data_IF_023105755338
#
_entry.id   IF_023105755338
#
_cell.length_a   1.000
_cell.length_b   1.000
_cell.length_c   1.000
_cell.angle_alpha   90.00
_cell.angle_beta   90.00
_cell.angle_gamma   90.00
#
_symmetry.space_group_name_H-M   'P 1'
#
loop_
_entity.id
_entity.type
_entity.pdbx_description
1 polymer ?
#
# COMPACT_ATOMS: atom_id res chain seq x y z
N UNK A 1 31.53 -37.75 4.43
CA UNK A 1 31.73 -36.31 3.69
C UNK A 1 30.76 -36.21 2.73
N UNK A 2 30.44 -36.88 2.02
CA UNK A 2 29.25 -36.22 0.69
C UNK A 2 28.26 -36.01 1.18
N UNK A 3 28.12 -36.27 2.22
CA UNK A 3 26.63 -36.57 3.25
C UNK A 3 26.08 -35.06 3.55
N UNK A 4 27.50 -34.02 4.30
CA UNK A 4 27.35 -32.85 4.74
C UNK A 4 27.50 -31.81 3.24
N UNK A 5 28.05 -32.53 2.92
CA UNK A 5 27.59 -31.48 1.43
C UNK A 5 26.53 -31.58 0.52
N UNK A 6 25.80 -32.58 0.64
CA UNK A 6 24.47 -32.66 0.53
C UNK A 6 23.29 -31.68 0.94
N UNK A 7 23.78 -31.66 2.04
CA UNK A 7 22.89 -30.93 3.26
C UNK A 7 23.04 -29.87 3.05
N UNK A 8 24.32 -29.15 3.08
CA UNK A 8 24.64 -27.78 2.58
C UNK A 8 23.77 -27.08 1.16
N UNK A 9 23.52 -28.10 0.87
CA UNK A 9 22.61 -27.64 -0.74
C UNK A 9 21.55 -27.70 -0.51
N UNK A 10 21.50 -28.62 -0.01
CA UNK A 10 19.67 -28.73 0.58
C UNK A 10 19.45 -26.96 1.53
N UNK A 11 20.54 -27.33 2.67
CA UNK A 11 20.14 -25.31 2.91
C UNK A 11 20.31 -24.27 2.05
N UNK A 12 20.46 -24.15 1.05
CA UNK A 12 21.03 -23.34 -0.31
C UNK A 12 19.44 -23.48 -0.57
N UNK A 13 19.21 -24.33 -1.18
CA UNK A 13 18.01 -24.70 -1.49
C UNK A 13 16.70 -23.86 -0.91
N UNK A 14 16.66 -23.99 0.29
CA UNK A 14 15.60 -23.42 1.11
C UNK A 14 15.81 -21.94 1.64
N UNK A 15 17.25 -21.26 1.36
CA UNK A 15 17.43 -20.06 1.70
C UNK A 15 17.12 -19.25 0.59
N UNK A 16 16.87 -20.29 -1.07
CA UNK A 16 16.25 -19.52 -2.13
C UNK A 16 14.73 -19.53 -2.10
N UNK A 17 14.24 -20.57 -1.18
CA UNK A 17 12.94 -20.55 -1.16
C UNK A 17 12.22 -19.45 -0.30
N UNK A 18 13.08 -19.24 0.51
CA UNK A 18 12.39 -18.14 1.75
C UNK A 18 12.59 -17.01 1.22
N UNK A 19 13.78 -16.62 0.08
CA UNK A 19 14.17 -15.39 -0.37
C UNK A 19 12.81 -15.47 -1.30
N UNK A 20 12.22 -16.54 -2.43
CA UNK A 20 10.89 -16.53 -3.39
C UNK A 20 9.58 -15.69 -2.43
N UNK A 21 9.34 -16.65 -1.13
CA UNK A 21 8.08 -16.25 -0.39
C UNK A 21 8.66 -14.47 -0.09
N UNK A 22 9.48 -13.60 -0.50
CA UNK A 22 9.70 -12.14 -0.68
C UNK A 22 8.86 -12.01 -1.56
N UNK A 23 8.30 -12.69 -2.38
CA UNK A 23 7.00 -12.30 -3.43
C UNK A 23 5.93 -12.32 -2.73
N UNK A 24 5.63 -11.87 -1.70
CA UNK A 24 4.42 -11.72 -0.48
C UNK A 24 4.11 -10.11 -0.98
N UNK A 25 2.86 -10.06 -1.19
CA UNK A 25 1.81 -9.16 -1.82
C UNK A 25 2.59 -7.54 -1.78
N UNK A 26 2.31 -6.33 -2.20
CA UNK A 26 2.87 -5.13 -1.91
C UNK A 26 1.70 -4.65 -0.57
N UNK A 27 2.83 -3.81 0.18
CA UNK A 27 1.32 -2.62 0.55
C UNK A 27 1.94 -1.66 0.39
N UNK A 28 0.31 -1.13 0.47
CA UNK A 28 -0.16 -0.15 0.06
C UNK A 28 -0.65 0.72 1.23
N UNK A 29 -0.34 2.44 1.80
CA UNK A 29 -0.80 3.26 2.23
C UNK A 29 -1.63 3.81 2.00
N UNK A 30 -2.42 4.22 2.73
CA UNK A 30 -3.26 5.84 2.41
C UNK A 30 -3.84 6.14 3.67
N UNK A 31 -4.04 7.63 3.31
CA UNK A 31 -4.53 8.40 4.35
C UNK A 31 -5.79 9.50 3.66
N UNK A 32 -6.52 9.80 4.76
CA UNK A 32 -7.44 10.75 4.48
C UNK A 32 -9.06 10.85 5.35
N UNK A 33 -10.14 11.55 4.37
CA UNK A 33 -11.05 11.33 5.04
C UNK A 33 -11.62 10.04 6.13
N UNK A 34 -12.66 10.28 7.06
CA UNK A 34 -13.05 9.47 7.74
C UNK A 34 -14.19 9.00 7.39
N UNK A 35 -14.98 9.37 6.28
CA UNK A 35 -16.14 8.87 5.67
C UNK A 35 -15.89 7.37 5.18
N UNK A 36 -15.05 7.44 4.49
CA UNK A 36 -15.08 5.62 3.65
C UNK A 36 -14.16 5.12 4.67
N UNK A 37 -13.86 5.06 5.85
CA UNK A 37 -13.24 4.34 7.11
C UNK A 37 -13.41 3.16 6.78
N UNK A 38 -14.59 2.52 6.50
CA UNK A 38 -15.43 1.61 7.42
C UNK A 38 -15.51 0.53 6.04
N UNK A 39 -15.83 1.24 5.64
CA UNK A 39 -15.92 0.38 4.02
C UNK A 39 -14.84 0.15 3.17
N UNK A 40 -13.73 1.12 3.06
CA UNK A 40 -12.24 0.60 2.96
C UNK A 40 -12.01 -0.27 3.72
N UNK A 41 -11.80 -0.43 5.46
CA UNK A 41 -11.47 -1.31 6.01
C UNK A 41 -11.84 -3.06 5.89
N UNK A 42 -13.07 -2.61 5.34
CA UNK A 42 -13.83 -4.25 5.14
C UNK A 42 -13.18 -4.56 3.97
N UNK A 43 -13.34 -3.62 2.79
CA UNK A 43 -12.77 -4.28 0.95
C UNK A 43 -11.59 -4.53 1.20
N UNK A 44 -10.48 -3.93 1.68
CA UNK A 44 -9.39 -3.72 2.20
C UNK A 44 -8.93 -5.22 2.74
N UNK A 45 -9.44 -5.54 3.83
CA UNK A 45 -9.75 -6.76 4.33
C UNK A 45 -10.00 -8.12 3.24
N UNK A 46 -10.96 -7.56 2.77
CA UNK A 46 -11.48 -8.77 1.53
C UNK A 46 -10.48 -9.05 0.63
N UNK A 47 -9.50 -7.97 0.26
CA UNK A 47 -8.85 -8.00 -0.84
C UNK A 47 -7.84 -8.91 -0.35
N UNK A 48 -7.08 -8.76 0.89
CA UNK A 48 -6.09 -8.91 1.70
C UNK A 48 -6.46 -10.92 1.41
N UNK A 49 -7.50 -11.31 2.12
CA UNK A 49 -8.23 -12.59 2.21
C UNK A 49 -8.10 -13.53 0.53
N UNK A 50 -8.01 -12.73 -0.21
CA UNK A 50 -8.27 -13.07 -1.29
C UNK A 50 -6.66 -13.21 -2.14
N UNK A 51 -6.07 -13.39 -1.59
CA UNK A 51 -4.23 -13.29 -1.94
C UNK A 51 -3.82 -11.47 -2.50
N UNK A 52 -4.41 -10.56 -2.19
CA UNK A 52 -4.25 -8.80 -2.79
C UNK A 52 -3.30 -8.45 -2.42
N UNK A 53 -2.96 -7.35 -2.44
CA UNK A 53 -2.22 -6.29 -1.32
C UNK A 53 -2.72 -5.82 -0.05
N UNK A 54 -1.99 -5.91 0.79
CA UNK A 54 -2.53 -5.58 1.91
C UNK A 54 -2.34 -3.86 1.74
N UNK A 55 -3.86 -3.09 2.23
CA UNK A 55 -3.84 -1.98 2.13
C UNK A 55 -4.32 -1.13 3.25
N UNK A 56 -3.02 -0.60 4.21
CA UNK A 56 -3.78 0.43 5.43
C UNK A 56 -4.24 1.66 4.64
N UNK A 57 -5.16 2.00 5.42
CA UNK A 57 -5.97 3.75 5.80
C UNK A 57 -6.07 3.74 6.70
N UNK A 58 -5.57 5.07 7.16
CA UNK A 58 -5.15 5.63 8.21
C UNK A 58 -6.23 7.00 8.18
N UNK A 59 -7.15 6.77 8.70
CA UNK A 59 -8.51 8.05 8.85
C UNK A 59 -7.75 9.12 9.89
N UNK A 60 -7.73 10.26 9.08
CA UNK A 60 -6.79 11.31 9.54
C UNK A 60 -7.30 12.99 9.22
N UNK A 61 -8.29 12.22 8.41
CA UNK A 61 -8.99 13.50 8.00
C UNK A 61 -8.41 13.89 6.54
N UNK A 62 -9.46 14.68 5.80
CA UNK A 62 -8.97 15.44 4.25
C UNK A 62 -7.93 15.97 4.08
N UNK A 63 -7.72 16.59 4.79
CA UNK A 63 -6.45 17.66 4.73
C UNK A 63 -5.17 17.17 5.10
N UNK A 64 -5.43 16.45 6.13
CA UNK A 64 -4.24 15.40 6.44
C UNK A 64 -3.30 14.52 5.25
N UNK A 65 -4.61 13.77 4.76
CA UNK A 65 -4.42 12.77 4.36
C UNK A 65 -3.33 13.29 2.30
N UNK A 66 -4.08 14.71 2.38
CA UNK A 66 -3.96 15.07 0.96
C UNK A 66 -2.25 16.05 1.39
N UNK A 67 -2.05 16.56 2.63
CA UNK A 67 -0.24 16.71 3.06
C UNK A 67 0.19 15.36 2.68
N UNK A 68 0.05 14.17 3.10
CA UNK A 68 0.41 12.99 3.19
C UNK A 68 0.75 12.98 2.06
N UNK A 69 0.24 12.45 0.97
CA UNK A 69 0.13 12.61 0.03
C UNK A 69 1.03 13.54 -0.86
N UNK A 70 1.18 14.69 -0.54
CA UNK A 70 2.12 15.64 -1.06
C UNK A 70 3.39 15.30 -0.60
N UNK A 71 3.78 14.92 0.64
CA UNK A 71 4.57 14.49 1.17
C UNK A 71 5.22 13.41 0.64
N UNK A 72 4.65 12.70 0.05
CA UNK A 72 4.96 11.27 -0.37
C UNK A 72 5.09 10.12 0.63
N UNK A 73 4.21 10.33 1.79
CA UNK A 73 4.25 9.30 2.63
C UNK A 73 3.43 8.06 2.49
N UNK A 74 2.52 8.11 2.12
CA UNK A 74 1.59 7.12 1.80
C UNK A 74 1.60 6.99 -0.47
N UNK A 75 0.88 6.57 -0.36
CA UNK A 75 0.53 6.32 -2.17
C UNK A 75 -0.70 6.84 -2.33
N UNK A 76 -1.96 6.88 -1.55
CA UNK A 76 -2.94 7.18 -2.08
C UNK A 76 -3.68 8.34 -0.46
N UNK A 77 -4.36 8.80 -0.98
CA UNK A 77 -5.18 9.72 -0.18
C UNK A 77 -6.79 9.88 -0.73
N UNK A 78 -7.88 9.98 0.30
CA UNK A 78 -8.71 9.79 0.24
C UNK A 78 -9.32 11.40 0.80
N UNK A 79 -10.33 12.12 0.09
CA UNK A 79 -10.65 13.60 0.15
C UNK A 79 -12.29 13.95 0.14
N UNK A 80 -12.81 14.64 0.61
CA UNK A 80 -14.44 14.94 0.00
C UNK A 80 -14.19 16.20 -0.26
N UNK A 81 -12.68 16.65 -0.86
CA UNK A 81 -12.49 18.01 -1.43
C UNK A 81 -11.76 17.87 -2.67
N UNK A 82 -11.80 17.95 -3.61
CA UNK A 82 -10.21 17.66 -4.99
C UNK A 82 -9.66 18.27 -4.77
N UNK A 83 -7.76 17.83 -4.76
CA UNK A 83 -6.65 18.45 -4.83
C UNK A 83 -6.73 19.78 -5.30
N UNK A 84 -6.36 21.26 -5.21
CA UNK A 84 -5.97 22.47 -5.79
C UNK A 84 -4.66 22.43 -7.09
N UNK A 85 -4.83 22.60 -8.01
CA UNK A 85 -3.91 23.03 -8.94
C UNK A 85 -2.86 23.19 -8.32
N UNK A 86 -2.38 24.28 -7.34
CA UNK A 86 -1.27 24.35 -7.09
C UNK A 86 -0.72 23.55 -6.16
N UNK A 87 -1.58 22.03 -5.59
CA UNK A 87 -0.86 21.63 -4.52
C UNK A 87 -0.75 20.40 -5.95
N UNK A 88 -1.43 19.83 -6.59
CA UNK A 88 -1.09 19.07 -7.56
C UNK A 88 0.35 19.59 -8.00
N UNK A 89 0.92 20.45 -8.21
CA UNK A 89 2.15 20.74 -8.64
C UNK A 89 3.33 20.93 -7.62
N UNK A 90 2.95 20.64 -6.81
CA UNK A 90 3.91 20.37 -5.83
C UNK A 90 4.12 18.54 -5.76
N UNK A 91 3.34 17.78 -6.25
CA UNK A 91 3.55 16.51 -6.49
C UNK A 91 4.28 16.14 -7.99
N UNK A 92 5.67 15.52 -7.58
CA UNK A 92 7.09 15.42 -8.88
C UNK A 92 6.40 14.45 -9.50
N UNK A 93 5.39 13.19 -9.20
CA UNK A 93 5.20 12.32 -10.06
C UNK A 93 3.73 12.50 -10.78
N UNK A 94 3.25 13.89 -10.49
CA UNK A 94 1.92 14.26 -10.78
C UNK A 94 0.88 13.00 -9.93
N UNK A 95 -0.12 13.91 -10.26
CA UNK A 95 -1.55 13.39 -9.48
C UNK A 95 -2.39 12.75 -10.40
N UNK A 96 -3.45 11.47 -10.16
CA UNK A 96 -4.67 11.46 -10.80
C UNK A 96 -5.66 11.32 -9.76
N UNK A 97 -6.33 11.71 -10.00
CA UNK A 97 -7.79 12.44 -9.26
C UNK A 97 -8.91 11.31 -9.51
N UNK A 98 -9.73 10.63 -9.05
CA UNK A 98 -10.58 10.18 -9.36
C UNK A 98 -12.06 10.73 -8.13
N UNK A 99 -12.89 10.99 -9.29
CA UNK A 99 -14.06 11.59 -8.36
C UNK A 99 -15.16 10.65 -8.48
N UNK A 100 -15.70 11.12 -7.47
CA UNK A 100 -17.35 9.69 -6.89
C UNK A 100 -17.82 10.94 -7.01
N UNK A 101 -19.21 10.54 -7.98
CA UNK A 101 -20.19 11.85 -7.65
C UNK A 101 -21.37 10.80 -7.17
N UNK A 102 -21.34 10.67 -5.90
CA UNK A 102 -22.34 10.00 -5.65
C UNK A 102 -23.40 10.62 -4.84
#
# INVERSE_FOLDING_TARGET
MSVSKKILVLSSLLALGAGMSASAAPRINGAGASFPAKIYQRWFADLARSGGPQVNYQSVGSGSGRKAFIDQTVNFAASDDPMKKKDMAKVGRGVVQILELG
#
